data_IF_246918851937
#
_entry.id   IF_246918851937
#
_cell.length_a   1.000
_cell.length_b   1.000
_cell.length_c   1.000
_cell.angle_alpha   90.00
_cell.angle_beta   90.00
_cell.angle_gamma   90.00
#
_symmetry.space_group_name_H-M   'P 1'
#
loop_
_entity.id
_entity.type
_entity.pdbx_description
1 polymer ?
#
# COMPACT_ATOMS: atom_id res chain seq x y z
N UNK A 1 -9.66 -11.35 26.88
CA UNK A 1 -9.65 -11.31 25.33
C UNK A 1 -8.92 -9.94 24.95
N UNK A 2 -7.41 -9.42 24.65
CA UNK A 2 -6.76 -8.21 24.61
C UNK A 2 -7.40 -7.81 23.33
N UNK A 3 -8.22 -6.47 23.24
CA UNK A 3 -8.56 -6.18 21.91
C UNK A 3 -7.44 -5.22 21.29
N UNK A 4 -8.00 -5.84 19.79
CA UNK A 4 -7.25 -4.86 19.21
C UNK A 4 -7.72 -3.39 18.52
N UNK A 5 -6.96 -2.68 19.20
CA UNK A 5 -7.23 -1.61 18.56
C UNK A 5 -6.40 -0.79 17.58
N UNK A 6 -6.68 0.53 16.67
CA UNK A 6 -6.37 1.20 16.19
C UNK A 6 -5.16 1.38 16.31
N UNK A 7 -4.74 1.41 17.36
CA UNK A 7 -2.92 1.38 18.29
C UNK A 7 -1.86 0.48 17.58
N UNK A 8 -2.46 -1.18 18.56
CA UNK A 8 -2.04 -2.14 18.09
C UNK A 8 -1.99 -2.64 16.82
N UNK A 9 -3.19 -2.58 15.56
CA UNK A 9 -2.86 -2.72 14.54
C UNK A 9 -2.10 -2.23 13.74
N UNK A 10 -1.54 -0.97 13.65
CA UNK A 10 -0.82 -0.20 13.22
C UNK A 10 0.61 -0.09 13.93
N UNK A 11 0.51 -0.30 15.08
CA UNK A 11 2.17 -1.04 15.66
C UNK A 11 2.45 -2.17 14.90
N UNK A 12 1.12 -3.14 14.79
CA UNK A 12 1.44 -4.34 14.09
C UNK A 12 2.05 -4.48 12.51
N UNK A 13 1.37 -3.46 11.93
CA UNK A 13 1.90 -3.19 10.43
C UNK A 13 2.85 -2.58 10.32
N UNK A 14 3.46 -1.84 11.55
CA UNK A 14 5.01 -0.71 11.22
C UNK A 14 6.42 -1.89 12.03
N UNK A 15 5.52 -2.89 12.74
CA UNK A 15 6.86 -3.65 13.14
C UNK A 15 7.05 -4.96 12.19
N UNK A 16 6.23 -5.18 11.32
CA UNK A 16 6.68 -5.90 10.84
C UNK A 16 7.26 -6.10 9.54
N UNK A 17 8.18 -7.08 8.78
CA UNK A 17 9.34 -7.52 8.20
C UNK A 17 8.46 -7.68 6.69
N UNK A 18 7.47 -8.34 6.27
CA UNK A 18 6.51 -8.57 5.41
C UNK A 18 5.33 -8.31 6.07
N UNK A 19 4.30 -7.92 5.34
CA UNK A 19 2.59 -7.81 5.70
C UNK A 19 2.12 -8.73 4.44
N UNK A 20 1.76 -9.66 5.17
CA UNK A 20 0.42 -10.64 4.07
C UNK A 20 -0.86 -10.13 4.15
N UNK A 21 -1.57 -9.78 3.63
CA UNK A 21 -2.78 -9.08 3.96
C UNK A 21 -3.97 -8.79 2.92
N UNK A 22 -5.57 -9.30 3.23
CA UNK A 22 -6.39 -8.55 2.23
C UNK A 22 -6.80 -7.46 2.54
N UNK A 23 -6.49 -6.52 3.06
CA UNK A 23 -6.98 -5.25 3.74
C UNK A 23 -6.28 -4.22 2.61
N UNK A 24 -7.64 -3.29 2.53
CA UNK A 24 -6.67 -1.90 1.85
C UNK A 24 -5.79 -1.14 2.42
N UNK A 25 -6.83 -0.97 4.08
CA UNK A 25 -5.92 -0.15 4.92
C UNK A 25 -4.52 -0.53 5.39
N UNK A 26 -4.57 -1.79 5.32
CA UNK A 26 -3.05 -2.32 6.11
C UNK A 26 -2.24 -1.73 4.71
N UNK A 27 -2.43 -2.03 3.59
CA UNK A 27 -1.65 -1.97 2.88
C UNK A 27 -1.22 -0.41 2.42
N UNK A 28 -2.25 0.42 2.80
CA UNK A 28 -1.71 1.61 2.37
C UNK A 28 -0.76 2.20 3.86
N UNK A 29 -0.91 1.50 4.85
CA UNK A 29 -0.25 1.75 6.08
C UNK A 29 0.87 1.03 5.49
N UNK A 30 0.90 -0.13 5.09
CA UNK A 30 2.26 -1.02 4.79
C UNK A 30 3.34 0.23 3.92
N UNK A 31 2.35 0.91 2.79
CA UNK A 31 3.58 1.78 1.76
C UNK A 31 3.57 3.05 3.04
N UNK A 32 2.94 3.30 3.51
CA UNK A 32 3.41 4.79 4.58
C UNK A 32 4.81 4.06 5.25
N UNK A 33 5.21 3.35 5.92
CA UNK A 33 5.57 2.80 6.48
C UNK A 33 6.48 2.22 6.14
N UNK A 34 6.77 1.99 4.95
CA UNK A 34 8.08 1.11 4.09
C UNK A 34 7.99 0.00 4.59
N UNK A 35 6.60 -0.93 4.70
CA UNK A 35 6.65 -2.17 5.43
C UNK A 35 6.78 -3.04 3.73
N UNK A 36 7.58 -3.98 3.26
CA UNK A 36 6.98 -4.66 2.25
C UNK A 36 5.61 -5.39 2.36
N UNK A 37 5.16 -5.81 1.20
CA UNK A 37 3.55 -6.45 1.45
C UNK A 37 3.49 -7.13 0.35
N UNK A 38 2.57 -8.06 0.29
CA UNK A 38 1.63 -8.74 -0.25
C UNK A 38 0.56 -8.86 -0.22
N UNK A 39 -0.63 -8.73 -1.16
CA UNK A 39 -2.07 -8.72 -0.83
C UNK A 39 -3.18 -10.29 -1.78
N UNK A 40 -3.90 -10.65 -0.66
CA UNK A 40 -4.36 -11.86 -1.06
C UNK A 40 -5.59 -11.26 -1.88
N UNK A 41 -5.64 -11.46 -3.37
CA UNK A 41 -6.87 -11.27 -3.88
C UNK A 41 -8.20 -11.61 -3.71
N UNK A 42 -9.27 -10.49 -3.50
CA UNK A 42 -10.75 -10.78 -3.39
C UNK A 42 -11.97 -10.99 -4.39
N UNK A 43 -10.96 -11.28 -5.67
CA UNK A 43 -11.98 -11.06 -6.77
C UNK A 43 -12.58 -9.70 -7.03
N UNK A 44 -13.94 -10.04 -6.98
CA UNK A 44 -14.40 -8.40 -7.64
C UNK A 44 -14.35 -7.37 -6.89
N UNK A 45 -13.74 -7.36 -5.38
CA UNK A 45 -13.37 -6.14 -5.13
C UNK A 45 -12.16 -5.49 -4.77
N UNK A 46 -11.12 -5.97 -6.16
CA UNK A 46 -9.55 -5.25 -5.87
C UNK A 46 -9.02 -4.32 -6.73
N UNK A 47 -10.54 -3.47 -6.78
CA UNK A 47 -10.34 -2.76 -7.68
C UNK A 47 -9.25 -1.57 -6.95
N UNK A 48 -9.41 -1.43 -5.74
CA UNK A 48 -8.99 -0.25 -4.67
C UNK A 48 -7.15 -0.96 -4.98
N UNK A 49 -7.09 -1.84 -5.02
CA UNK A 49 -5.74 -2.33 -4.80
C UNK A 49 -4.99 -2.08 -6.06
N UNK A 50 -5.70 -2.13 -6.83
CA UNK A 50 -5.37 -2.01 -8.44
C UNK A 50 -4.70 -0.49 -8.99
N UNK A 51 -5.84 0.48 -7.80
CA UNK A 51 -5.74 1.39 -8.34
C UNK A 51 -4.40 2.39 -6.92
N UNK A 52 -4.29 1.48 -6.07
CA UNK A 52 -2.71 1.65 -4.55
C UNK A 52 -1.70 1.55 -5.81
N UNK A 53 -1.80 -0.07 -6.62
CA UNK A 53 -0.43 -0.68 -7.10
C UNK A 53 0.11 0.24 -7.97
N UNK A 54 -0.73 0.32 -8.97
CA UNK A 54 -0.36 1.57 -10.13
C UNK A 54 0.06 2.78 -9.65
N UNK A 55 -0.66 3.68 -8.75
CA UNK A 55 0.00 4.58 -8.18
C UNK A 55 1.11 5.06 -7.25
N UNK A 56 1.67 3.36 -6.74
CA UNK A 56 2.87 3.55 -6.48
C UNK A 56 3.65 2.73 -7.24
N UNK A 57 3.74 2.26 -8.03
CA UNK A 57 4.45 1.26 -8.93
C UNK A 57 4.59 -0.02 -8.26
N UNK A 58 3.77 -0.62 -7.59
CA UNK A 58 3.52 -1.71 -6.56
C UNK A 58 3.07 -3.04 -7.31
N UNK A 59 2.88 -2.89 -8.77
CA UNK A 59 2.29 -3.47 -9.78
C UNK A 59 2.29 -5.20 -8.62
N UNK A 60 3.48 -5.56 -8.96
CA UNK A 60 4.03 -6.87 -8.71
C UNK A 60 2.91 -7.49 -7.08
N UNK A 61 2.32 -7.17 -6.08
CA UNK A 61 2.26 -7.01 -4.68
C UNK A 61 1.50 -8.10 -4.86
N UNK A 62 0.60 -8.13 -5.73
CA UNK A 62 -0.92 -9.26 -5.59
C UNK A 62 -0.39 -10.33 -5.90
N UNK A 63 -0.55 -11.37 -4.82
CA UNK A 63 -0.45 -12.95 -4.71
C UNK A 63 -0.87 -13.37 -6.09
N UNK A 64 -0.03 -14.16 -6.27
CA UNK A 64 -0.46 -14.98 -7.72
C UNK A 64 -0.03 -16.58 -7.10
N UNK A 65 -0.24 -17.66 -8.04
CA UNK A 65 0.01 -19.04 -7.77
C UNK A 65 1.49 -18.93 -7.25
N UNK A 66 2.78 -18.51 -7.65
CA UNK A 66 3.94 -18.52 -7.59
C UNK A 66 4.51 -17.55 -6.82
N UNK A 67 4.45 -16.95 -5.92
CA UNK A 67 4.49 -15.37 -5.46
C UNK A 67 6.40 -15.38 -5.01
N UNK A 68 6.90 -14.55 -6.12
CA UNK A 68 8.27 -14.16 -5.32
C UNK A 68 8.57 -13.74 -4.15
N UNK A 69 8.88 -13.71 -3.45
CA UNK A 69 9.03 -13.14 -1.85
C UNK A 69 10.33 -12.26 -1.93
N UNK A 70 11.50 -12.63 -2.58
CA UNK A 70 12.57 -11.81 -2.80
C UNK A 70 12.43 -10.42 -3.35
N UNK A 71 11.73 -10.25 -4.35
CA UNK A 71 11.25 -9.30 -5.19
C UNK A 71 10.15 -8.64 -4.33
N UNK A 72 9.18 -9.38 -3.36
CA UNK A 72 8.25 -8.60 -2.84
C UNK A 72 9.52 -7.82 -1.08
N UNK A 73 10.44 -8.34 -1.50
CA UNK A 73 11.15 -7.67 0.00
C UNK A 73 12.14 -6.56 -0.19
N UNK A 74 12.46 -6.62 -1.63
CA UNK A 74 13.09 -5.53 -2.32
C UNK A 74 11.95 -4.61 -3.40
N UNK A 75 11.94 -3.69 -2.52
CA UNK A 75 11.37 -2.52 -2.32
C UNK A 75 12.35 -1.04 -2.60
N UNK A 76 11.98 -0.58 -3.89
CA UNK A 76 12.88 0.96 -4.07
C UNK A 76 11.45 2.15 -3.63
N UNK A 77 11.78 2.28 -1.72
CA UNK A 77 11.47 3.02 -1.72
C UNK A 77 11.22 4.99 -1.62
N UNK A 78 12.00 4.98 -2.49
CA UNK A 78 12.88 6.20 -2.65
C UNK A 78 11.83 6.60 -4.40
N UNK A 79 11.25 5.50 -5.16
CA UNK A 79 10.68 5.82 -6.11
C UNK A 79 9.05 5.96 -5.85
N UNK A 80 8.41 4.90 -4.70
CA UNK A 80 7.39 5.03 -4.60
C UNK A 80 6.91 6.31 -3.47
N UNK A 81 7.89 6.92 -3.38
CA UNK A 81 7.57 7.83 -2.58
C UNK A 81 7.52 9.36 -3.64
N UNK A 82 8.63 9.10 -4.41
CA UNK A 82 8.25 10.03 -5.80
C UNK A 82 6.73 10.02 -6.33
N UNK A 83 6.41 8.76 -7.14
CA UNK A 83 5.30 8.52 -7.28
C UNK A 83 4.25 9.27 -6.38
N UNK A 84 4.12 8.85 -5.11
CA UNK A 84 3.28 9.22 -4.37
C UNK A 84 2.96 10.95 -4.16
N UNK A 85 4.21 11.36 -3.96
CA UNK A 85 4.46 12.85 -4.73
C UNK A 85 3.31 13.30 -5.44
N UNK A 86 4.08 12.70 -6.84
CA UNK A 86 3.54 13.58 -8.15
C UNK A 86 1.79 13.29 -8.47
N UNK A 87 1.15 12.17 -7.18
CA UNK A 87 -0.14 12.25 -7.23
C UNK A 87 -0.81 12.99 -6.09
N UNK A 88 0.14 13.72 -5.19
CA UNK A 88 -0.40 14.47 -4.65
C UNK A 88 -0.65 16.25 -4.59
N UNK A 89 0.34 16.33 -5.77
CA UNK A 89 0.83 17.71 -6.35
C UNK A 89 -0.95 17.89 -7.64
N UNK A 90 -1.04 16.39 -8.00
CA UNK A 90 -1.98 16.70 -8.63
C UNK A 90 -3.18 17.01 -8.39
N UNK A 91 -3.46 16.26 -6.75
CA UNK A 91 -4.50 16.37 -6.07
C UNK A 91 -4.82 17.82 -5.68
N UNK A 92 -3.53 18.26 -5.14
CA UNK A 92 -3.67 19.80 -4.60
C UNK A 92 -3.84 20.50 -5.93
N UNK A 93 -3.30 20.74 -6.85
CA UNK A 93 -3.61 21.55 -7.78
C UNK A 93 -5.10 21.29 -8.62
N UNK A 94 -5.51 20.39 -8.69
CA UNK A 94 -7.04 20.29 -8.39
C UNK A 94 -7.90 21.12 -7.52
N UNK A 95 -7.47 21.11 -6.26
CA UNK A 95 -7.98 21.66 -5.40
C UNK A 95 -8.15 23.13 -5.41
N UNK A 96 -6.48 23.22 -5.89
CA UNK A 96 -6.48 24.98 -5.86
C UNK A 96 -7.00 25.83 -7.22
N UNK A 97 -7.24 24.69 -8.36
CA UNK A 97 -8.33 25.64 -9.17
C UNK A 97 -9.51 25.29 -9.03
N UNK A 98 -9.93 24.48 -8.29
CA UNK A 98 -11.64 24.57 -8.48
C UNK A 98 -12.44 25.09 -7.22
N UNK A 99 -11.35 26.11 -6.42
CA UNK A 99 -11.73 27.14 -4.92
C UNK A 99 -11.59 28.33 -5.51
N UNK A 100 -11.02 28.70 -6.59
CA UNK A 100 -11.20 30.33 -7.13
C UNK A 100 -12.43 30.36 -8.35
#
# INVERSE_FOLDING_TARGET
MVAFGPREFIGAIRGAKLLVTDSFHASVFATIFHVPFLLVPRGKMNSRFETLLAHTGLDDRMLSHTPDIAAALSVDWIDVDHRIEEVRKHSLHFLTESLI
#
